data_IF_468269749816
#
_entry.id   IF_468269749816
#
_cell.length_a   1.000
_cell.length_b   1.000
_cell.length_c   1.000
_cell.angle_alpha   90.00
_cell.angle_beta   90.00
_cell.angle_gamma   90.00
#
_symmetry.space_group_name_H-M   'P 1'
#
loop_
_entity.id
_entity.type
_entity.pdbx_description
1 polymer ?
#
# COMPACT_ATOMS: atom_id res chain seq x y z
N UNK A 1 -6.77 19.76 -6.12
CA UNK A 1 -7.02 18.82 -5.19
C UNK A 1 -7.03 17.74 -5.52
N UNK A 2 -5.82 16.39 -4.89
CA UNK A 2 -5.54 15.42 -5.60
C UNK A 2 -6.37 14.42 -4.51
N UNK A 3 -7.30 13.63 -5.29
CA UNK A 3 -7.90 12.14 -4.21
C UNK A 3 -7.35 10.92 -4.68
N UNK A 4 -7.18 10.06 -4.08
CA UNK A 4 -6.40 8.84 -3.98
C UNK A 4 -7.46 7.87 -3.17
N UNK A 5 -7.56 6.85 -4.07
CA UNK A 5 -8.15 5.70 -3.52
C UNK A 5 -7.18 4.60 -3.22
N UNK A 6 -7.30 3.66 -2.03
CA UNK A 6 -6.27 3.24 -1.37
C UNK A 6 -7.17 1.75 -1.14
N UNK A 7 -6.91 0.67 -2.12
CA UNK A 7 -7.84 -0.66 -1.88
C UNK A 7 -6.34 -1.57 -1.71
N UNK A 8 -7.04 -2.50 -1.08
CA UNK A 8 -6.24 -3.74 -1.13
C UNK A 8 -6.94 -4.94 -0.65
N UNK A 9 -5.72 -6.31 -1.05
CA UNK A 9 -6.15 -7.95 -0.39
C UNK A 9 -8.00 -8.31 -1.17
N UNK A 10 -8.04 -7.77 -2.73
CA UNK A 10 -9.29 -8.53 -3.19
C UNK A 10 -9.36 -10.11 -2.98
N UNK A 11 -7.81 -10.74 -3.41
CA UNK A 11 -7.88 -12.21 -3.03
C UNK A 11 -9.16 -12.72 -4.00
N UNK A 12 -8.69 -12.59 -5.04
CA UNK A 12 -9.20 -13.17 -6.35
C UNK A 12 -8.95 -14.88 -6.48
N UNK A 13 -10.00 -15.54 -6.33
CA UNK A 13 -9.70 -17.36 -6.50
C UNK A 13 -10.01 -17.68 -4.84
N UNK A 14 -10.14 -16.95 -4.21
CA UNK A 14 -10.55 -17.45 -2.11
C UNK A 14 -11.99 -17.51 -2.34
N UNK A 15 -12.12 -18.71 -1.29
CA UNK A 15 -13.34 -18.80 -1.16
C UNK A 15 -14.15 -17.87 -0.55
N UNK A 16 -13.47 -16.86 0.27
CA UNK A 16 -13.56 -15.75 0.92
C UNK A 16 -14.18 -14.25 -0.01
N UNK A 17 -13.86 -14.32 -1.11
CA UNK A 17 -13.81 -13.34 -2.19
C UNK A 17 -15.39 -13.26 -2.19
N UNK A 18 -15.69 -12.31 -1.85
CA UNK A 18 -17.68 -11.72 -2.37
C UNK A 18 -17.65 -10.98 -3.60
N UNK A 19 -18.10 -11.70 -4.63
CA UNK A 19 -17.93 -10.84 -5.76
C UNK A 19 -18.95 -9.06 -5.70
N UNK A 20 -20.01 -9.24 -4.86
CA UNK A 20 -21.13 -8.04 -4.50
C UNK A 20 -20.49 -7.27 -3.94
N UNK A 21 -19.55 -7.41 -3.05
CA UNK A 21 -18.70 -6.02 -2.48
C UNK A 21 -17.59 -5.44 -3.63
N UNK A 22 -16.94 -6.50 -4.05
CA UNK A 22 -15.88 -5.50 -5.00
C UNK A 22 -16.84 -4.78 -6.05
N UNK A 23 -17.91 -5.41 -6.84
CA UNK A 23 -18.47 -4.99 -7.49
C UNK A 23 -19.25 -3.40 -6.86
N UNK A 24 -19.64 -3.34 -5.81
CA UNK A 24 -20.18 -2.00 -4.89
C UNK A 24 -19.19 -1.48 -4.79
N UNK A 25 -17.94 -1.55 -4.55
CA UNK A 25 -16.80 -0.83 -4.52
C UNK A 25 -16.46 -0.25 -6.03
N UNK A 26 -16.43 -0.98 -6.64
CA UNK A 26 -16.21 -0.36 -8.58
C UNK A 26 -16.96 1.12 -8.32
N UNK A 27 -18.27 0.20 -8.28
CA UNK A 27 -19.22 1.46 -8.56
C UNK A 27 -19.39 2.86 -7.36
N UNK A 28 -18.71 2.52 -6.13
CA UNK A 28 -18.44 4.19 -5.28
C UNK A 28 -17.04 4.86 -5.75
N UNK A 29 -16.01 3.71 -6.43
CA UNK A 29 -14.89 4.53 -6.61
C UNK A 29 -15.41 5.49 -8.03
N UNK A 30 -16.09 4.93 -8.68
CA UNK A 30 -16.44 5.59 -9.62
C UNK A 30 -17.11 6.33 -9.58
N UNK A 31 -18.38 6.51 -8.87
CA UNK A 31 -18.69 7.85 -8.53
C UNK A 31 -18.10 8.66 -7.89
N UNK A 32 -17.04 8.69 -7.33
CA UNK A 32 -15.97 9.22 -5.98
C UNK A 32 -15.05 9.51 -7.27
N UNK A 33 -14.59 8.86 -8.45
CA UNK A 33 -13.87 9.60 -9.49
C UNK A 33 -12.21 10.00 -8.79
N UNK A 34 -11.29 9.51 -8.40
CA UNK A 34 -10.27 9.48 -7.63
C UNK A 34 -9.58 9.70 -8.73
N UNK A 35 -8.27 10.67 -8.88
CA UNK A 35 -7.17 10.83 -9.52
C UNK A 35 -6.21 9.38 -9.67
N UNK A 36 -6.29 8.79 -9.06
CA UNK A 36 -6.07 7.36 -9.30
C UNK A 36 -6.38 6.10 -7.76
N UNK A 37 -6.47 4.82 -8.22
CA UNK A 37 -6.60 4.01 -7.05
C UNK A 37 -5.31 3.35 -7.16
N UNK A 38 -4.66 3.37 -5.70
CA UNK A 38 -3.51 2.42 -5.43
C UNK A 38 -4.30 1.21 -4.86
N UNK A 39 -3.66 -0.14 -5.69
CA UNK A 39 -3.83 -1.23 -4.54
C UNK A 39 -2.50 -1.89 -4.37
N UNK A 40 -2.46 -1.97 -3.19
CA UNK A 40 -1.38 -2.60 -2.23
C UNK A 40 -1.12 -3.66 -1.71
N UNK A 41 -1.28 -4.91 -2.95
CA UNK A 41 -1.35 -6.43 -3.45
C UNK A 41 -2.19 -6.97 -2.72
N UNK A 42 -1.91 -8.42 -2.78
CA UNK A 42 -2.94 -9.50 -3.09
C UNK A 42 -4.18 -9.65 -3.90
N UNK A 43 -3.65 -9.63 -4.81
CA UNK A 43 -4.77 -9.20 -5.89
C UNK A 43 -5.62 -11.13 -6.20
N UNK A 44 -4.71 -12.09 -5.95
CA UNK A 44 -4.76 -13.29 -6.19
C UNK A 44 -4.28 -14.00 -5.02
N UNK A 45 -5.09 -15.17 -4.97
CA UNK A 45 -5.14 -15.76 -3.91
C UNK A 45 -3.78 -16.55 -4.06
N UNK A 46 -3.52 -17.74 -4.63
CA UNK A 46 -2.27 -18.51 -5.25
C UNK A 46 -1.46 -17.78 -6.35
N UNK A 47 -1.77 -16.86 -7.31
CA UNK A 47 -0.74 -16.45 -7.82
C UNK A 47 -1.28 -16.99 -9.29
N UNK A 48 -2.23 -18.04 -9.21
CA UNK A 48 -2.39 -18.36 -10.82
C UNK A 48 -2.97 -17.59 -12.32
N UNK A 49 -2.11 -17.68 -13.10
CA UNK A 49 -2.65 -17.01 -14.35
C UNK A 49 -4.06 -16.58 -14.34
N UNK A 50 -5.09 -17.68 -14.02
CA UNK A 50 -6.58 -17.34 -14.11
C UNK A 50 -7.14 -16.52 -12.96
N UNK A 51 -6.08 -16.48 -11.84
CA UNK A 51 -6.88 -15.56 -10.86
C UNK A 51 -6.40 -13.97 -11.32
N UNK A 52 -5.24 -13.76 -11.93
CA UNK A 52 -4.99 -12.34 -12.54
C UNK A 52 -6.18 -12.13 -13.71
N UNK A 53 -6.36 -13.00 -14.11
CA UNK A 53 -7.11 -12.96 -15.51
C UNK A 53 -9.01 -12.62 -14.75
N UNK A 54 -8.86 -13.26 -13.81
CA UNK A 54 -10.18 -12.83 -12.73
C UNK A 54 -10.21 -11.55 -12.05
N UNK A 55 -9.06 -10.77 -12.15
CA UNK A 55 -8.45 -9.33 -11.44
C UNK A 55 -8.85 -8.61 -12.28
N UNK A 56 -8.02 -8.61 -13.13
CA UNK A 56 -8.32 -7.88 -14.81
C UNK A 56 -10.01 -7.48 -15.18
N UNK A 57 -10.67 -8.26 -15.14
CA UNK A 57 -11.94 -8.19 -15.23
C UNK A 57 -12.79 -7.29 -14.71
N UNK A 58 -12.14 -6.94 -13.24
CA UNK A 58 -12.65 -6.46 -12.38
C UNK A 58 -12.17 -5.03 -12.60
N UNK A 59 -10.49 -4.70 -12.83
CA UNK A 59 -9.99 -3.58 -12.82
C UNK A 59 -10.60 -2.85 -14.12
N UNK A 60 -10.96 -3.30 -14.97
CA UNK A 60 -10.91 -3.18 -16.17
C UNK A 60 -12.12 -1.83 -16.06
N UNK A 61 -13.07 -2.21 -15.19
CA UNK A 61 -14.66 -1.42 -14.81
C UNK A 61 -14.36 -0.23 -14.10
N UNK A 62 -13.08 -0.20 -13.28
CA UNK A 62 -12.81 0.85 -12.44
C UNK A 62 -12.13 2.14 -13.45
N UNK A 63 -12.38 3.09 -13.53
CA UNK A 63 -12.41 4.43 -14.59
C UNK A 63 -11.50 5.26 -14.11
N UNK A 64 -10.88 4.94 -13.11
CA UNK A 64 -9.21 5.97 -12.40
C UNK A 64 -8.14 4.90 -13.29
N UNK A 65 -7.29 5.59 -13.18
CA UNK A 65 -5.96 4.65 -13.45
C UNK A 65 -5.45 3.95 -12.15
N UNK A 66 -5.09 2.54 -12.76
CA UNK A 66 -4.13 2.08 -11.51
C UNK A 66 -2.59 1.89 -11.12
N UNK A 67 -2.38 2.19 -9.73
CA UNK A 67 -1.01 1.96 -9.54
C UNK A 67 -1.15 0.72 -8.65
N UNK A 68 -0.63 -0.46 -9.01
CA UNK A 68 -0.31 -1.58 -8.42
C UNK A 68 0.49 -1.95 -8.01
N UNK A 69 0.67 -2.55 -6.94
CA UNK A 69 2.36 -3.24 -6.15
C UNK A 69 1.54 -5.04 -5.60
N UNK A 70 2.67 -5.80 -6.26
CA UNK A 70 2.04 -7.29 -5.79
C UNK A 70 2.35 -7.08 -4.00
N UNK A 71 1.41 -8.05 -3.49
CA UNK A 71 1.27 -8.94 -2.60
C UNK A 71 2.02 -10.52 -2.31
N UNK A 72 2.13 -10.87 -1.28
CA UNK A 72 3.02 -12.09 -1.07
C UNK A 72 1.62 -13.44 -1.70
N UNK A 73 1.02 -13.28 -1.94
CA UNK A 73 -0.14 -14.17 -2.57
C UNK A 73 0.13 -13.97 -4.27
N UNK A 74 0.42 -12.76 -4.61
CA UNK A 74 0.65 -12.54 -5.93
C UNK A 74 2.14 -13.41 -6.94
N UNK A 75 3.06 -13.43 -5.01
CA UNK A 75 4.25 -14.03 -5.47
C UNK A 75 4.56 -15.58 -5.59
N UNK A 76 3.08 -16.11 -5.26
CA UNK A 76 3.33 -18.04 -5.07
C UNK A 76 2.85 -18.32 -6.34
N UNK A 77 3.76 -19.41 -6.62
CA UNK A 77 3.23 -20.37 -7.68
C UNK A 77 4.07 -20.15 -9.20
N UNK A 78 5.10 -18.80 -8.88
CA UNK A 78 6.03 -18.14 -10.08
C UNK A 78 4.62 -16.75 -10.35
N UNK A 79 3.84 -16.52 -9.31
CA UNK A 79 2.65 -15.38 -9.88
C UNK A 79 3.65 -14.43 -10.16
N UNK A 80 4.79 -13.81 -9.62
CA UNK A 80 5.72 -12.55 -10.15
C UNK A 80 5.51 -12.06 -11.30
N UNK A 81 5.78 -13.79 -12.35
CA UNK A 81 6.11 -13.56 -13.45
C UNK A 81 4.82 -13.16 -14.11
N UNK A 82 3.41 -13.79 -13.74
CA UNK A 82 2.26 -12.98 -14.19
C UNK A 82 1.68 -11.79 -14.00
N UNK A 83 2.15 -11.55 -12.45
CA UNK A 83 1.86 -10.08 -12.47
C UNK A 83 2.77 -8.95 -13.52
N UNK A 84 3.91 -8.90 -13.42
CA UNK A 84 4.78 -8.60 -14.82
C UNK A 84 4.12 -8.55 -16.20
N UNK A 85 3.95 -9.87 -16.38
CA UNK A 85 2.91 -10.15 -17.57
C UNK A 85 1.95 -9.34 -17.74
N UNK A 86 0.88 -9.34 -16.79
CA UNK A 86 -0.62 -8.98 -16.91
C UNK A 86 -0.58 -7.63 -16.41
N UNK A 87 -0.44 -6.98 -15.60
CA UNK A 87 -0.37 -6.00 -14.31
C UNK A 87 0.94 -5.16 -14.48
N UNK A 88 1.93 -5.53 -14.78
CA UNK A 88 3.12 -4.40 -15.08
C UNK A 88 4.09 -4.63 -13.93
N UNK A 89 5.62 -3.18 -13.97
CA UNK A 89 6.43 -3.76 -13.50
C UNK A 89 5.80 -3.89 -11.89
N UNK A 90 7.09 -4.63 -10.88
CA UNK A 90 6.31 -4.49 -9.66
C UNK A 90 7.00 -3.02 -8.50
N UNK A 91 8.03 -2.58 -9.12
CA UNK A 91 8.28 -1.44 -8.84
C UNK A 91 8.07 -0.11 -9.95
N UNK A 92 7.96 1.13 -9.39
CA UNK A 92 7.09 1.78 -10.10
C UNK A 92 7.35 3.38 -9.21
N UNK A 93 7.62 4.46 -9.99
CA UNK A 93 7.35 6.00 -9.66
C UNK A 93 6.45 6.54 -10.78
N UNK A 94 5.68 7.32 -10.07
CA UNK A 94 4.88 8.17 -10.48
C UNK A 94 4.91 9.81 -9.90
N UNK A 95 3.91 10.88 -10.56
CA UNK A 95 3.51 11.97 -10.47
C UNK A 95 2.65 11.93 -10.40
N UNK A 96 1.50 12.12 -9.69
CA UNK A 96 -0.15 12.21 -9.42
C UNK A 96 -0.38 13.87 -9.21
N UNK A 97 -0.71 14.55 -10.22
CA UNK A 97 -1.48 15.83 -9.35
C UNK A 97 -0.15 16.81 -8.74
N UNK A 98 1.27 16.31 -8.35
CA UNK A 98 2.39 17.29 -7.84
C UNK A 98 2.33 15.89 -7.08
N UNK A 99 1.98 15.15 -6.95
CA UNK A 99 2.44 14.09 -5.52
C UNK A 99 2.98 12.52 -5.75
N UNK A 100 3.89 12.81 -5.16
CA UNK A 100 4.76 11.57 -5.38
C UNK A 100 4.45 10.16 -4.94
N UNK A 101 4.34 9.45 -6.05
CA UNK A 101 3.71 8.09 -5.52
C UNK A 101 5.11 7.05 -6.18
N UNK A 102 5.47 6.17 -5.12
CA UNK A 102 6.42 5.43 -5.54
C UNK A 102 6.26 4.34 -4.92
N UNK A 103 5.64 3.07 -5.32
CA UNK A 103 5.29 1.48 -5.28
C UNK A 103 6.41 0.59 -5.71
N UNK A 104 6.89 -0.21 -4.12
CA UNK A 104 7.78 -1.38 -4.37
C UNK A 104 7.08 -2.25 -4.21
N UNK A 105 7.55 -3.44 -4.82
CA UNK A 105 7.41 -5.07 -4.28
C UNK A 105 8.10 -5.46 -3.18
N UNK A 106 7.26 -5.78 -1.99
CA UNK A 106 7.80 -6.29 -0.98
C UNK A 106 8.04 -7.90 -0.33
N UNK A 107 7.08 -8.35 -1.61
CA UNK A 107 6.75 -10.08 -1.47
C UNK A 107 8.22 -10.92 -1.82
N UNK A 108 8.76 -11.92 -1.01
CA UNK A 108 9.14 -13.19 -1.41
C UNK A 108 8.99 -13.77 -2.06
N UNK A 109 9.18 -14.97 -2.99
CA UNK A 109 8.65 -15.94 -3.90
C UNK A 109 8.52 -16.90 -2.96
N UNK A 110 6.85 -17.77 -2.87
CA UNK A 110 6.48 -18.30 -2.03
C UNK A 110 6.36 -18.43 -0.38
N UNK A 111 6.75 -17.19 0.08
CA UNK A 111 6.85 -16.53 1.65
C UNK A 111 5.97 -15.99 1.82
N UNK A 112 5.21 -15.85 3.37
CA UNK A 112 4.67 -15.09 3.79
C UNK A 112 5.36 -13.75 4.05
N UNK A 113 5.86 -13.47 4.49
CA UNK A 113 7.41 -12.83 5.34
C UNK A 113 7.59 -12.12 3.75
N UNK A 114 7.57 -10.22 4.25
CA UNK A 114 7.92 -9.51 3.54
C UNK A 114 9.65 -8.83 3.69
N UNK A 115 10.14 -8.27 2.25
CA UNK A 115 11.29 -7.84 2.40
C UNK A 115 11.63 -6.94 1.26
N UNK A 116 11.80 -5.77 1.64
CA UNK A 116 12.43 -4.32 0.28
C UNK A 116 13.48 -4.88 0.10
N UNK A 117 14.33 -4.73 1.08
CA UNK A 117 16.22 -5.03 0.44
C UNK A 117 16.95 -4.01 0.44
N UNK A 118 18.10 -4.16 0.99
CA UNK A 118 19.01 -2.99 1.18
C UNK A 118 19.33 -2.21 0.18
N UNK A 119 19.34 -2.98 -1.39
CA UNK A 119 19.46 -2.68 -2.63
C UNK A 119 19.01 -2.00 -3.39
N UNK A 120 17.50 -1.96 -3.19
CA UNK A 120 16.36 -0.57 -3.22
C UNK A 120 16.19 0.83 -2.96
N UNK A 121 16.90 0.52 -1.97
CA UNK A 121 17.20 2.02 -0.38
C UNK A 121 18.00 3.31 -1.83
N UNK A 122 19.23 2.96 -2.30
CA UNK A 122 19.33 3.96 -3.18
C UNK A 122 18.53 4.59 -4.14
N UNK A 123 17.51 3.60 -4.70
CA UNK A 123 16.58 4.15 -5.69
C UNK A 123 15.20 4.68 -5.05
N UNK A 124 15.15 4.04 -4.41
CA UNK A 124 14.20 4.63 -3.23
C UNK A 124 13.88 6.41 -2.94
N UNK A 125 15.23 6.13 -2.25
CA UNK A 125 15.92 7.77 -1.93
C UNK A 125 16.25 8.54 -3.25
N UNK A 126 16.38 8.44 -4.25
CA UNK A 126 16.37 8.99 -5.49
C UNK A 126 14.92 9.55 -5.85
N UNK A 127 13.75 8.44 -6.06
CA UNK A 127 12.70 9.04 -6.21
C UNK A 127 11.90 9.94 -5.48
N UNK A 128 12.39 10.09 -3.93
CA UNK A 128 11.68 11.15 -3.25
C UNK A 128 12.48 12.86 -3.58
N UNK A 129 13.66 12.75 -4.17
CA UNK A 129 14.49 13.47 -3.92
C UNK A 129 13.73 14.63 -5.32
N UNK A 130 12.80 14.28 -6.13
CA UNK A 130 12.60 15.65 -6.51
C UNK A 130 11.34 16.43 -5.79
N UNK A 131 11.29 17.82 -6.19
CA UNK A 131 10.37 18.69 -5.39
C UNK A 131 8.82 18.08 -5.20
N UNK A 132 8.45 17.47 -4.73
CA UNK A 132 6.96 17.57 -4.46
C UNK A 132 6.20 17.97 -2.96
N UNK A 133 4.95 17.99 -3.49
CA UNK A 133 4.41 18.64 -1.79
C UNK A 133 3.33 17.63 -1.20
N UNK A 134 3.83 16.30 -1.81
CA UNK A 134 3.39 14.88 -0.95
C UNK A 134 3.97 13.81 -1.21
N UNK A 135 4.74 12.85 -0.20
CA UNK A 135 5.11 11.87 -0.65
C UNK A 135 4.53 10.42 -0.53
N UNK A 136 4.32 9.68 -0.80
CA UNK A 136 3.19 8.34 -0.67
C UNK A 136 4.53 6.96 -1.33
N UNK A 137 4.74 6.23 -0.13
CA UNK A 137 4.81 5.06 -0.56
C UNK A 137 4.72 4.16 -0.19
N UNK A 138 4.42 3.14 -1.48
CA UNK A 138 3.39 2.27 -1.25
C UNK A 138 4.02 0.38 -1.39
N UNK A 139 3.64 -0.22 -0.15
CA UNK A 139 4.17 -1.35 -0.42
C UNK A 139 3.14 -2.40 -0.02
N UNK A 140 2.98 -3.73 -0.15
CA UNK A 140 2.16 -4.73 0.51
C UNK A 140 2.28 -5.36 2.44
N UNK A 141 3.30 -5.07 2.38
CA UNK A 141 3.45 -5.51 3.87
C UNK A 141 3.37 -4.57 5.03
N UNK A 142 3.20 -4.89 5.72
CA UNK A 142 3.16 -3.63 6.95
C UNK A 142 4.43 -3.48 7.30
N UNK A 143 4.92 -2.34 7.51
CA UNK A 143 5.97 -1.98 8.57
C UNK A 143 5.87 -1.50 10.20
N UNK A 144 4.84 -1.63 10.70
CA UNK A 144 4.74 -1.79 11.74
C UNK A 144 3.63 -2.81 12.46
N UNK A 145 3.68 -2.77 13.49
CA UNK A 145 2.97 -4.18 14.11
C UNK A 145 1.11 -3.90 13.96
N UNK A 146 0.42 -4.31 13.38
CA UNK A 146 -1.14 -3.83 13.71
C UNK A 146 -1.58 -4.84 15.07
N UNK A 147 -2.45 -3.51 15.63
CA UNK A 147 -3.19 -4.26 16.98
C UNK A 147 -4.26 -5.00 16.66
N UNK A 148 -4.37 -5.97 17.62
CA UNK A 148 -5.32 -6.70 17.04
C UNK A 148 -5.17 -8.56 16.33
N UNK A 149 -3.99 -8.09 15.72
CA UNK A 149 -3.52 -9.40 14.75
C UNK A 149 -2.85 -10.50 15.11
N UNK A 150 -2.50 -10.14 17.02
CA UNK A 150 -1.67 -11.23 17.49
C UNK A 150 -0.08 -11.39 17.31
N UNK A 151 0.62 -12.25 17.68
CA UNK A 151 2.09 -12.23 17.32
C UNK A 151 2.47 -11.64 16.12
N UNK A 152 3.29 -10.65 15.74
CA UNK A 152 3.71 -10.33 14.73
C UNK A 152 4.92 -11.31 13.97
N UNK A 153 4.70 -11.82 12.61
CA UNK A 153 5.46 -12.71 11.75
C UNK A 153 5.54 -12.51 10.77
N UNK A 154 5.15 -11.87 10.26
CA UNK A 154 4.80 -11.33 8.63
C UNK A 154 5.19 -9.75 8.25
N UNK A 155 6.03 -8.89 8.89
CA UNK A 155 5.84 -7.79 8.93
C UNK A 155 7.67 -8.13 7.50
N UNK A 156 7.46 -6.78 7.25
CA UNK A 156 8.86 -6.37 6.46
C UNK A 156 10.18 -7.07 6.99
N UNK A 157 11.00 -7.77 6.73
CA UNK A 157 12.23 -8.15 7.70
C UNK A 157 13.05 -7.28 7.69
N UNK A 158 13.47 -6.00 7.06
CA UNK A 158 14.00 -4.84 6.84
C UNK A 158 13.08 -3.99 7.77
N UNK A 159 12.22 -3.43 8.13
CA UNK A 159 11.29 -2.88 8.36
C UNK A 159 11.85 -1.54 9.16
N UNK A 160 12.46 -2.16 10.13
CA UNK A 160 13.52 -0.76 11.09
C UNK A 160 14.30 0.08 9.73
N UNK A 161 15.11 -0.84 9.04
CA UNK A 161 16.32 0.48 7.84
C UNK A 161 14.97 0.90 7.14
N UNK A 162 13.56 -0.06 6.69
CA UNK A 162 13.32 0.96 5.71
C UNK A 162 12.57 1.85 6.24
N UNK A 163 12.13 2.43 7.25
CA UNK A 163 11.02 3.20 8.16
C UNK A 163 12.21 4.29 8.16
N UNK A 164 13.43 4.08 8.71
CA UNK A 164 14.47 4.95 8.79
C UNK A 164 15.25 5.68 6.91
N UNK A 165 14.69 5.04 6.24
CA UNK A 165 15.33 5.72 4.43
C UNK A 165 14.21 6.32 4.36
N UNK A 166 12.88 6.31 4.78
CA UNK A 166 11.51 6.70 4.26
C UNK A 166 11.12 7.97 4.68
N UNK A 167 11.46 8.13 6.32
CA UNK A 167 12.02 9.35 6.80
C UNK A 167 12.90 10.22 6.49
N UNK A 168 13.87 9.60 6.07
CA UNK A 168 15.14 10.60 5.78
C UNK A 168 15.13 10.64 4.22
N UNK A 169 14.09 10.01 3.50
CA UNK A 169 13.55 10.36 2.00
C UNK A 169 12.49 11.30 1.98
N UNK A 170 11.88 12.19 3.73
CA UNK A 170 10.64 12.96 3.33
C UNK A 170 9.26 12.12 2.98
N UNK A 171 9.46 11.14 3.17
CA UNK A 171 8.21 10.55 2.84
C UNK A 171 6.72 10.61 3.88
N UNK A 172 5.98 11.34 3.40
CA UNK A 172 4.47 11.90 4.40
C UNK A 172 3.50 10.40 4.90
N UNK A 173 3.07 9.93 3.98
CA UNK A 173 2.31 8.59 3.53
C UNK A 173 2.98 7.42 3.55
N UNK A 174 2.62 6.37 3.64
CA UNK A 174 3.20 4.68 3.77
C UNK A 174 1.63 4.00 3.48
N UNK A 175 1.69 3.28 2.06
CA UNK A 175 0.23 3.14 1.85
C UNK A 175 0.48 0.89 2.13
N UNK A 176 -0.14 0.29 2.93
CA UNK A 176 -0.02 -0.97 2.94
C UNK A 176 -1.07 -2.10 3.36
N UNK A 177 -1.32 -3.01 3.21
CA UNK A 177 -2.52 -4.30 3.15
C UNK A 177 -2.11 -5.57 3.87
N UNK A 178 -2.31 -6.31 3.74
CA UNK A 178 -1.47 -7.73 4.01
C UNK A 178 -2.08 -8.44 5.30
N UNK A 179 -2.89 -7.70 6.33
CA UNK A 179 -3.40 -7.94 7.46
C UNK A 179 -4.91 -8.18 7.24
N UNK A 180 -5.36 -7.55 6.27
CA UNK A 180 -6.71 -7.61 6.65
C UNK A 180 -7.48 -6.79 7.66
N UNK A 181 -6.67 -6.01 8.73
CA UNK A 181 -7.51 -5.69 9.79
C UNK A 181 -6.62 -3.69 8.96
N UNK A 182 -7.86 -2.70 9.11
CA UNK A 182 -7.00 -1.29 8.66
C UNK A 182 -6.96 -0.94 9.78
N UNK A 183 -5.44 -0.24 10.04
CA UNK A 183 -5.06 0.68 11.07
C UNK A 183 -4.36 2.26 10.59
N UNK A 184 -4.14 3.07 11.01
CA UNK A 184 -3.10 4.24 10.69
C UNK A 184 -2.51 4.59 12.11
N UNK A 185 -1.04 4.62 12.04
CA UNK A 185 -0.41 4.63 12.65
C UNK A 185 0.53 6.11 12.54
N UNK A 186 0.89 6.80 13.51
CA UNK A 186 1.90 8.07 13.37
C UNK A 186 2.99 7.73 13.70
N UNK A 187 4.12 7.83 13.48
CA UNK A 187 5.59 7.64 13.50
C UNK A 187 6.41 8.94 13.19
N UNK A 188 6.56 9.93 13.90
CA UNK A 188 6.91 11.25 13.72
C UNK A 188 6.26 12.33 12.69
N UNK A 189 6.43 12.25 11.53
CA UNK A 189 5.76 12.82 10.81
C UNK A 189 5.61 12.10 9.61
N UNK A 190 5.62 11.01 9.80
CA UNK A 190 5.13 9.41 8.92
C UNK A 190 3.86 9.09 8.99
N UNK A 191 3.27 9.24 8.47
CA UNK A 191 2.03 8.08 8.33
C UNK A 191 1.99 6.59 7.69
N UNK A 192 1.58 5.50 8.36
CA UNK A 192 1.62 4.27 7.86
C UNK A 192 0.20 3.93 7.66
N UNK A 193 -0.56 3.98 6.88
CA UNK A 193 -1.97 3.53 6.68
C UNK A 193 -2.25 2.36 6.06
N UNK A 194 -2.29 0.86 6.74
CA UNK A 194 -2.89 -0.10 6.29
C UNK A 194 -4.45 -0.04 5.52
N UNK A 195 -4.50 -0.29 4.56
CA UNK A 195 -6.09 -1.34 4.16
C UNK A 195 -6.46 -2.32 4.88
N UNK A 196 -7.79 -1.92 5.07
CA UNK A 196 -8.25 -3.28 5.27
C UNK A 196 -8.39 -4.50 3.67
N UNK A 197 -9.17 -5.78 3.70
CA UNK A 197 -9.76 -6.12 2.69
C UNK A 197 -10.59 -5.68 2.04
N UNK A 198 -10.77 -5.24 0.70
CA UNK A 198 -11.90 -4.49 -0.20
C UNK A 198 -12.85 -5.19 -0.55
N UNK A 199 -12.58 -6.62 -0.61
CA UNK A 199 -13.56 -7.76 -1.14
C UNK A 199 -13.57 -9.27 -0.24
N UNK A 200 -12.97 -9.46 0.31
CA UNK A 200 -13.03 -10.84 1.14
C UNK A 200 -13.21 -10.43 2.65
N UNK A 201 -14.36 -11.76 2.91
CA UNK A 201 -14.70 -12.32 4.38
C UNK A 201 -13.89 -12.47 5.25
N UNK A 202 -12.48 -13.02 4.54
CA UNK A 202 -11.46 -13.46 5.78
C UNK A 202 -10.81 -12.15 6.64
N UNK A 203 -11.53 -11.27 7.32
CA UNK A 203 -11.51 -10.39 8.23
C UNK A 203 -10.84 -11.18 9.49
N UNK A 204 -10.40 -10.03 10.46
CA UNK A 204 -10.10 -10.55 11.68
C UNK A 204 -11.27 -9.80 12.65
N UNK A 205 -11.71 -10.72 13.96
CA UNK A 205 -12.46 -9.78 14.86
C UNK A 205 -14.10 -9.72 14.13
N UNK A 206 -14.22 -8.51 15.00
CA UNK A 206 -15.81 -7.51 14.03
C UNK A 206 -15.28 -6.68 12.81
N UNK A 207 -14.42 -6.70 12.59
CA UNK A 207 -13.97 -6.28 10.97
C UNK A 207 -14.61 -6.37 9.41
N UNK A 208 -14.49 -5.19 9.48
CA UNK A 208 -15.32 -5.59 8.16
C UNK A 208 -14.27 -4.93 6.93
N UNK A 209 -14.92 -5.61 5.22
CA UNK A 209 -13.97 -5.10 4.15
C UNK A 209 -14.00 -4.04 3.98
N UNK A 210 -13.16 -3.01 4.12
CA UNK A 210 -13.19 -1.44 3.64
C UNK A 210 -12.35 -0.94 2.90
N UNK A 211 -11.91 0.51 2.50
CA UNK A 211 -10.79 0.91 1.46
C UNK A 211 -10.77 2.19 2.14
N UNK A 212 -9.31 2.81 2.14
CA UNK A 212 -9.11 4.10 2.21
C UNK A 212 -9.49 5.45 1.34
N UNK A 213 -9.67 6.51 1.73
CA UNK A 213 -9.30 7.74 0.49
C UNK A 213 -8.41 8.68 0.86
N UNK A 214 -7.81 8.90 0.72
CA UNK A 214 -6.33 10.40 0.57
C UNK A 214 -7.22 11.30 0.02
N UNK A 215 -6.85 12.55 0.38
CA UNK A 215 -7.54 13.80 -0.10
C UNK A 215 -6.53 15.08 0.53
N UNK A 216 -6.15 15.37 -0.69
CA UNK A 216 -4.70 16.26 -0.71
C UNK A 216 -5.06 18.00 -1.51
N UNK A 217 -5.41 18.79 -0.74
CA UNK A 217 -6.10 20.48 -1.33
C UNK A 217 -4.37 21.22 -1.74
N UNK A 218 -3.23 20.86 -1.27
CA UNK A 218 -1.88 21.32 -1.57
C UNK A 218 -0.99 21.75 -0.10
N UNK A 219 -2.23 21.60 0.76
CA UNK A 219 -1.78 22.05 2.20
C UNK A 219 -2.35 21.20 3.03
N UNK A 220 -3.19 20.27 3.25
CA UNK A 220 -3.68 19.56 4.42
C UNK A 220 -3.71 17.92 3.55
N UNK A 221 -3.23 16.85 4.13
CA UNK A 221 -3.87 15.78 3.70
C UNK A 221 -4.90 15.02 4.98
N UNK A 222 -6.20 14.67 4.20
CA UNK A 222 -6.90 13.70 4.83
C UNK A 222 -6.91 12.71 4.79
N UNK A 223 -7.28 11.81 5.33
CA UNK A 223 -7.35 9.74 5.20
C UNK A 223 -8.63 9.54 6.16
N UNK A 224 -9.73 8.83 4.95
CA UNK A 224 -10.79 8.49 5.72
C UNK A 224 -10.93 7.17 5.21
N UNK A 225 -11.72 6.47 5.66
CA UNK A 225 -12.10 5.13 5.76
C UNK A 225 -13.34 5.31 4.94
N UNK A 226 -13.53 3.93 4.02
CA UNK A 226 -15.37 4.10 3.43
C UNK A 226 -15.47 1.95 3.84
N UNK A 227 -16.72 2.26 3.95
CA UNK A 227 -17.10 0.70 4.35
C UNK A 227 -18.33 0.49 3.33
N UNK A 228 -17.70 -0.48 2.31
CA UNK A 228 -19.06 -0.51 1.18
C UNK A 228 -20.54 -0.94 1.92
N UNK A 229 -21.52 -0.25 1.13
CA UNK A 229 -22.85 0.42 1.74
C UNK A 229 -22.72 1.25 2.71
N UNK A 230 -21.64 1.69 3.22
CA UNK A 230 -21.97 3.03 4.23
C UNK A 230 -21.69 3.82 3.44
N UNK A 231 -23.02 4.64 4.13
CA UNK A 231 -22.75 6.46 3.32
C UNK A 231 -21.98 7.16 3.56
N UNK A 232 -21.49 6.87 5.18
CA UNK A 232 -20.24 8.34 5.43
C UNK A 232 -19.08 7.36 5.34
N UNK A 233 -18.04 8.44 5.13
CA UNK A 233 -16.79 7.94 5.48
C UNK A 233 -16.33 8.01 7.05
N UNK A 234 -15.56 7.53 7.85
CA UNK A 234 -15.05 7.52 8.97
C UNK A 234 -13.32 8.35 8.65
N UNK A 235 -13.15 9.49 9.56
CA UNK A 235 -12.26 10.07 9.83
C UNK A 235 -10.90 9.48 10.61
N UNK A 236 -10.21 9.22 9.70
CA UNK A 236 -9.08 8.66 10.59
C UNK A 236 -7.42 9.32 10.97
N UNK A 237 -7.12 10.47 10.03
CA UNK A 237 -6.17 11.61 10.58
C UNK A 237 -6.33 12.77 9.34
N UNK A 238 -5.83 13.77 10.09
CA UNK A 238 -5.81 14.88 9.24
C UNK A 238 -4.58 15.56 9.33
N UNK A 239 -3.83 15.97 8.72
CA UNK A 239 -2.38 16.77 8.68
C UNK A 239 -1.96 17.35 7.22
N UNK A 240 -0.84 18.05 7.98
CA UNK A 240 -0.02 18.95 7.02
C UNK A 240 1.25 18.29 6.69
N UNK A 241 1.71 18.05 5.33
CA UNK A 241 3.00 17.37 5.15
C UNK A 241 3.79 18.00 5.69
N UNK A 242 4.88 17.44 6.08
CA UNK A 242 6.17 18.26 6.66
C UNK A 242 7.15 19.16 5.75
N UNK A 243 6.79 19.32 4.98
CA UNK A 243 7.31 20.26 3.84
C UNK A 243 8.70 19.70 3.75
N UNK A 244 9.42 20.88 3.03
CA UNK A 244 11.05 20.58 3.48
C UNK A 244 11.93 20.29 4.64
N UNK A 245 12.07 19.13 4.30
CA UNK A 245 12.42 18.66 5.77
C UNK A 245 14.25 18.74 5.75
N UNK A 246 14.20 19.69 6.56
CA UNK A 246 15.95 20.47 6.98
C UNK A 246 16.62 18.49 7.42
N UNK A 247 17.39 18.16 6.70
CA UNK A 247 18.57 16.73 6.44
C UNK A 247 18.63 16.59 8.09
N UNK A 248 17.78 15.58 8.94
CA UNK A 248 18.48 15.18 9.94
C UNK A 248 19.77 15.07 9.91
N UNK A 249 20.58 15.52 10.78
CA UNK A 249 21.91 15.13 11.30
C UNK A 249 22.08 13.04 11.41
N UNK A 250 23.58 13.08 10.37
CA UNK A 250 23.56 11.90 9.79
C UNK A 250 23.31 11.18 11.02
N UNK A 251 22.14 9.77 11.41
CA UNK A 251 22.35 9.13 12.53
C UNK A 251 23.37 7.62 12.14
N UNK A 252 24.28 7.91 13.44
CA UNK A 252 25.16 7.15 13.91
C UNK A 252 25.65 6.23 12.53
N UNK A 253 27.04 6.43 12.37
CA UNK A 253 27.40 5.82 11.63
C UNK A 253 27.58 4.24 12.00
N UNK A 254 26.87 3.02 11.49
CA UNK A 254 26.97 2.05 11.98
C UNK A 254 28.46 1.41 11.95
N UNK A 255 29.29 1.33 12.90
CA UNK A 255 30.67 0.80 12.67
C UNK A 255 30.19 -0.44 11.94
N UNK A 256 30.74 -0.55 11.05
CA UNK A 256 30.81 -1.78 10.53
C UNK A 256 31.74 -2.71 11.36
N UNK A 257 30.77 -4.04 11.72
CA UNK A 257 30.38 -5.11 12.39
C UNK A 257 31.76 -6.29 12.25
N UNK A 258 33.31 -5.59 11.98
CA UNK A 258 34.39 -6.98 11.86
C UNK A 258 33.33 -8.21 12.73
N UNK A 259 33.00 -8.95 11.84
CA UNK A 259 32.86 -10.20 12.29
C UNK A 259 33.64 -11.23 10.88
N UNK A 260 34.88 -11.33 11.70
CA UNK A 260 35.97 -12.35 11.53
C UNK A 260 35.50 -13.97 11.42
#
# INVERSE_FOLDING_TARGET
MVTIAHISDPHLGSQHFVPNLMNRVIVELNELAPDVVVVSGDLTTDGFRPEYKAWLAYAERIEAPLLTVPGNHDSRNVGYVHFEDLIGPRMWSTDVGGVRVVGVDSSEPDLNEGKVGRVHYPWIKQEFRAASTLNIFVLHHHLLPIPGTGRERSTVMDAGDLLEVLIHAGVDVVLSGHKHVPYVWRLEDLYVANAGTVSSMRVRGHGKPCYNMLEFDGAEVRITRRFPFDAEPHQLAAFVPAGERHPREEPFEHAAADHA
#
